data_IF_492027719150
#
_entry.id   IF_492027719150
#
_cell.length_a   1.000
_cell.length_b   1.000
_cell.length_c   1.000
_cell.angle_alpha   90.00
_cell.angle_beta   90.00
_cell.angle_gamma   90.00
#
_symmetry.space_group_name_H-M   'P 1'
#
loop_
_entity.id
_entity.type
_entity.pdbx_description
1 polymer ?
#
# COMPACT_ATOMS: atom_id res chain seq x y z
N UNK A 1 -43.96 11.76 -27.10
CA UNK A 1 -42.79 12.05 -27.68
C UNK A 1 -41.68 11.65 -26.39
N UNK A 2 -40.82 10.77 -26.94
CA UNK A 2 -39.95 10.15 -25.57
C UNK A 2 -38.83 10.52 -26.46
N UNK A 3 -38.16 11.30 -24.92
CA UNK A 3 -37.03 11.79 -25.42
C UNK A 3 -36.19 11.01 -24.70
N UNK A 4 -35.20 10.25 -25.55
CA UNK A 4 -34.01 9.26 -25.62
C UNK A 4 -32.99 9.84 -25.30
N UNK A 5 -32.55 10.16 -23.37
CA UNK A 5 -31.36 10.54 -23.15
C UNK A 5 -29.64 9.64 -23.48
N UNK A 6 -29.24 9.70 -24.49
CA UNK A 6 -27.99 9.02 -24.59
C UNK A 6 -27.09 9.29 -23.33
N UNK A 7 -26.44 8.52 -23.21
CA UNK A 7 -25.46 8.25 -21.84
C UNK A 7 -24.24 8.72 -22.80
N UNK A 8 -23.76 10.19 -21.97
CA UNK A 8 -22.61 10.38 -22.81
C UNK A 8 -20.86 10.48 -21.93
N UNK A 9 -19.90 9.81 -22.66
CA UNK A 9 -19.03 9.08 -21.80
C UNK A 9 -18.68 9.95 -20.81
N UNK A 10 -18.15 9.51 -19.97
CA UNK A 10 -17.86 10.32 -18.44
C UNK A 10 -16.55 10.22 -18.79
N UNK A 11 -15.75 12.02 -19.10
CA UNK A 11 -14.28 12.21 -19.12
C UNK A 11 -13.13 11.09 -18.30
N UNK A 12 -12.67 10.29 -18.81
CA UNK A 12 -11.75 9.51 -18.25
C UNK A 12 -10.82 10.72 -17.24
N UNK A 13 -10.56 10.15 -15.94
CA UNK A 13 -10.00 11.08 -15.26
C UNK A 13 -8.49 11.21 -15.80
N UNK A 14 -7.69 12.25 -15.43
CA UNK A 14 -6.22 11.67 -15.86
C UNK A 14 -5.91 11.16 -15.22
N UNK A 15 -4.44 10.45 -16.13
CA UNK A 15 -3.82 9.46 -15.67
C UNK A 15 -2.63 10.44 -14.65
N UNK A 16 -3.01 10.03 -13.65
CA UNK A 16 -1.68 10.80 -12.68
C UNK A 16 -0.63 10.05 -12.31
N UNK A 17 0.85 9.91 -12.39
CA UNK A 17 1.99 9.43 -12.26
C UNK A 17 2.26 9.59 -10.47
N UNK A 18 2.42 8.46 -10.35
CA UNK A 18 3.01 8.13 -8.88
C UNK A 18 4.15 7.50 -8.65
N UNK A 19 5.62 7.34 -7.74
CA UNK A 19 6.57 6.74 -7.59
C UNK A 19 6.38 6.10 -6.09
N UNK A 20 6.93 4.61 -6.03
CA UNK A 20 7.69 4.02 -5.11
C UNK A 20 8.72 4.21 -4.37
N UNK A 21 8.77 5.10 -3.35
CA UNK A 21 10.13 4.89 -2.81
C UNK A 21 10.63 3.53 -1.66
N UNK A 22 11.17 2.65 -2.29
CA UNK A 22 11.16 1.38 -1.02
C UNK A 22 12.20 0.92 -0.94
N UNK A 23 13.13 1.90 -0.43
CA UNK A 23 14.37 1.92 0.47
C UNK A 23 14.24 2.66 2.04
N UNK A 24 14.66 1.96 2.72
CA UNK A 24 15.06 2.03 4.55
C UNK A 24 15.32 4.05 4.54
N UNK A 25 16.27 4.02 3.49
CA UNK A 25 16.86 5.60 3.80
C UNK A 25 16.10 6.29 2.92
N UNK A 26 15.47 7.73 3.33
CA UNK A 26 14.20 7.71 2.94
C UNK A 26 15.76 9.59 2.01
N UNK A 27 16.24 9.43 1.14
CA UNK A 27 17.07 11.00 0.83
C UNK A 27 17.43 9.63 -0.68
N UNK A 28 16.57 11.09 -1.84
CA UNK A 28 16.20 10.76 -3.14
C UNK A 28 17.27 11.89 -3.61
N UNK A 29 18.11 10.70 -4.28
CA UNK A 29 19.39 10.72 -4.93
C UNK A 29 19.04 12.11 -6.10
N UNK A 30 19.91 12.95 -6.77
CA UNK A 30 19.78 13.95 -7.58
C UNK A 30 19.26 13.70 -8.89
N UNK A 31 19.66 12.04 -9.56
CA UNK A 31 19.16 11.32 -10.41
C UNK A 31 17.48 10.99 -10.21
N UNK A 32 17.10 10.64 -9.15
CA UNK A 32 15.79 10.38 -8.47
C UNK A 32 14.66 11.80 -8.45
N UNK A 33 15.31 12.81 -7.76
CA UNK A 33 14.69 14.04 -7.93
C UNK A 33 14.32 14.56 -9.69
N UNK A 34 15.78 14.56 -10.21
CA UNK A 34 15.23 15.08 -11.92
C UNK A 34 14.49 14.04 -12.72
N UNK A 35 14.48 12.62 -12.37
CA UNK A 35 13.35 11.39 -12.40
C UNK A 35 11.91 12.36 -12.28
N UNK A 36 11.75 12.37 -11.19
CA UNK A 36 10.38 13.20 -10.46
C UNK A 36 10.20 14.77 -11.05
N UNK A 37 10.67 15.40 -11.60
CA UNK A 37 10.84 16.75 -11.84
C UNK A 37 10.56 16.37 -13.38
N UNK A 38 11.31 15.48 -14.05
CA UNK A 38 10.98 15.45 -15.62
C UNK A 38 10.01 14.91 -15.77
N UNK A 39 9.59 13.87 -14.99
CA UNK A 39 8.25 13.36 -15.57
C UNK A 39 6.85 13.87 -14.59
N UNK A 40 6.88 15.28 -14.03
CA UNK A 40 6.33 16.19 -13.06
C UNK A 40 5.20 15.08 -12.39
N UNK A 41 5.57 14.86 -11.37
CA UNK A 41 5.06 13.42 -9.99
C UNK A 41 4.97 14.33 -9.21
N UNK A 42 3.61 14.29 -8.92
CA UNK A 42 2.57 15.07 -8.10
C UNK A 42 2.70 14.42 -6.22
N UNK A 43 3.12 13.21 -6.21
CA UNK A 43 2.89 12.39 -5.46
C UNK A 43 3.74 10.77 -5.34
N UNK A 44 4.72 10.48 -3.81
CA UNK A 44 4.85 9.94 -4.19
C UNK A 44 4.29 8.66 -2.90
N UNK A 45 4.48 7.03 -3.17
CA UNK A 45 4.27 6.15 -2.13
C UNK A 45 5.69 5.90 -1.50
N UNK A 46 5.84 6.03 -0.04
CA UNK A 46 6.57 5.84 0.70
C UNK A 46 6.66 4.87 2.02
N UNK A 47 8.04 3.47 1.92
CA UNK A 47 7.54 2.39 2.51
C UNK A 47 7.83 3.14 3.71
N UNK A 48 7.39 3.06 5.17
CA UNK A 48 7.69 3.16 6.23
C UNK A 48 8.32 2.08 7.16
N UNK A 49 7.80 0.59 6.92
CA UNK A 49 8.67 -0.32 7.65
C UNK A 49 7.55 -1.34 7.12
N UNK A 50 8.22 -2.61 7.15
CA UNK A 50 7.48 -4.05 6.74
C UNK A 50 7.49 -5.02 8.30
N UNK A 51 6.26 -5.53 8.08
CA UNK A 51 6.08 -6.32 9.54
C UNK A 51 5.64 -8.01 8.66
N UNK A 52 6.70 -8.17 9.72
CA UNK A 52 7.10 -10.30 9.34
C UNK A 52 6.54 -11.10 10.77
N UNK A 53 6.60 -12.48 10.86
CA UNK A 53 6.45 -12.88 11.42
C UNK A 53 7.97 -14.20 11.80
N UNK A 54 7.94 -13.84 13.06
CA UNK A 54 8.81 -14.95 13.85
C UNK A 54 8.63 -15.57 14.90
N UNK A 55 8.45 -15.20 16.42
CA UNK A 55 7.94 -15.22 17.56
C UNK A 55 6.47 -14.37 17.74
N UNK A 56 5.98 -13.83 16.55
CA UNK A 56 5.19 -12.84 16.77
C UNK A 56 5.17 -11.86 15.62
N UNK A 57 4.51 -10.53 15.52
CA UNK A 57 4.43 -10.05 14.25
C UNK A 57 5.79 -8.62 15.02
N UNK A 58 6.76 -8.69 14.25
CA UNK A 58 7.77 -7.63 14.65
C UNK A 58 8.28 -6.94 13.04
N UNK A 59 8.95 -5.44 13.50
CA UNK A 59 9.02 -4.62 12.41
C UNK A 59 10.36 -5.05 11.89
N UNK A 60 10.00 -4.63 10.59
CA UNK A 60 11.77 -4.73 9.45
C UNK A 60 11.85 -3.69 8.60
N UNK A 61 12.92 -3.60 8.34
CA UNK A 61 12.93 -2.90 7.00
C UNK A 61 12.46 -1.21 7.41
N UNK A 62 12.57 -1.03 8.72
CA UNK A 62 12.01 0.51 9.02
C UNK A 62 12.79 1.79 8.65
N UNK A 63 11.94 2.80 8.16
CA UNK A 63 12.76 3.97 8.00
C UNK A 63 13.79 4.58 9.23
N UNK A 64 14.77 4.73 8.45
CA UNK A 64 16.08 5.44 9.02
C UNK A 64 15.52 7.12 9.80
N UNK A 65 15.62 7.36 11.04
CA UNK A 65 15.87 8.39 11.60
C UNK A 65 16.97 9.26 11.12
N UNK A 66 15.79 10.63 11.08
CA UNK A 66 16.88 11.63 10.15
C UNK A 66 16.64 12.10 8.35
N UNK A 67 15.48 10.92 8.44
CA UNK A 67 15.07 10.97 6.78
C UNK A 67 14.85 12.32 6.08
N UNK A 68 15.13 12.74 5.17
CA UNK A 68 14.48 13.62 4.30
C UNK A 68 13.92 13.58 3.23
N UNK A 69 12.46 14.04 4.48
CA UNK A 69 11.05 14.31 3.50
C UNK A 69 11.08 14.92 2.35
N UNK A 70 9.77 14.43 1.28
CA UNK A 70 10.08 15.35 -0.13
C UNK A 70 8.98 16.48 0.46
N UNK A 71 9.53 17.47 -0.30
CA UNK A 71 8.14 18.86 -0.46
C UNK A 71 6.81 17.99 -1.22
N UNK A 72 7.01 17.59 -2.09
CA UNK A 72 5.55 16.85 -2.54
C UNK A 72 4.92 15.97 -1.41
N UNK A 73 3.72 16.02 -1.86
CA UNK A 73 2.76 15.08 -1.07
C UNK A 73 2.99 14.02 -1.11
N UNK A 74 2.71 12.94 0.00
CA UNK A 74 2.97 11.27 -0.10
C UNK A 74 1.84 10.26 0.37
N UNK A 75 2.05 9.31 0.32
CA UNK A 75 1.09 8.34 0.94
C UNK A 75 2.36 7.19 1.64
N UNK A 76 1.91 7.37 2.83
CA UNK A 76 2.84 6.35 3.74
C UNK A 76 2.29 5.14 3.47
N UNK A 77 3.00 3.95 3.05
CA UNK A 77 2.97 2.30 2.60
C UNK A 77 3.62 1.40 3.76
N UNK A 78 3.07 0.63 4.22
CA UNK A 78 3.54 -0.51 4.89
C UNK A 78 2.97 -2.03 4.33
N UNK A 79 4.82 -2.82 4.39
CA UNK A 79 4.29 -4.18 3.79
C UNK A 79 3.99 -4.97 5.41
N UNK A 80 3.13 -6.10 4.63
CA UNK A 80 2.95 -7.10 5.87
C UNK A 80 2.69 -8.50 4.74
N UNK A 81 3.98 -9.35 5.62
CA UNK A 81 3.83 -10.84 4.92
C UNK A 81 2.40 -11.27 5.53
N UNK A 82 2.36 -12.33 4.20
CA UNK A 82 1.21 -12.96 4.30
C UNK A 82 1.16 -14.33 5.40
N UNK A 83 2.30 -14.55 6.18
CA UNK A 83 2.45 -15.19 7.12
C UNK A 83 2.41 -14.91 8.21
N UNK A 84 2.32 -13.74 8.66
CA UNK A 84 2.01 -12.55 9.93
C UNK A 84 0.48 -12.86 9.71
N UNK A 85 -0.55 -13.07 8.51
CA UNK A 85 -1.96 -13.40 8.87
C UNK A 85 -2.50 -14.69 9.25
N UNK A 86 -1.52 -16.06 8.17
CA UNK A 86 -1.42 -16.86 8.81
C UNK A 86 -1.50 -17.87 9.96
N UNK A 87 -0.53 -16.60 11.12
CA UNK A 87 0.08 -17.10 12.37
C UNK A 87 -1.25 -16.08 13.14
N UNK A 88 -0.99 -15.37 12.94
CA UNK A 88 -1.99 -14.02 13.92
C UNK A 88 -3.18 -15.09 14.61
N UNK A 89 -3.29 -14.74 15.45
CA UNK A 89 -4.77 -15.04 16.15
C UNK A 89 -5.81 -13.98 16.15
N UNK A 90 -6.79 -14.41 15.58
CA UNK A 90 -7.60 -13.24 15.55
C UNK A 90 -7.96 -12.11 16.93
N UNK A 91 -8.03 -12.83 18.20
CA UNK A 91 -8.13 -11.76 19.58
C UNK A 91 -7.18 -10.58 19.38
N UNK A 92 -5.40 -11.20 18.89
CA UNK A 92 -4.10 -10.12 18.77
C UNK A 92 -4.99 -9.15 17.59
N UNK A 93 -5.24 -9.30 16.46
CA UNK A 93 -5.48 -8.43 15.06
C UNK A 93 -5.25 -7.05 15.89
N UNK A 94 -6.28 -6.59 16.38
CA UNK A 94 -6.94 -5.11 17.13
C UNK A 94 -5.12 -4.76 17.94
N UNK A 95 -4.21 -5.82 18.73
CA UNK A 95 -3.31 -4.79 19.55
C UNK A 95 -2.33 -4.82 17.93
N UNK A 96 -2.52 -5.74 17.02
CA UNK A 96 -1.21 -5.80 15.88
C UNK A 96 -1.60 -4.18 15.09
N UNK A 97 -2.78 -3.89 14.58
CA UNK A 97 -3.35 -2.63 14.53
C UNK A 97 -2.58 -1.42 15.20
N UNK A 98 -3.08 -1.63 16.69
CA UNK A 98 -2.49 -0.46 16.92
C UNK A 98 -1.00 -0.17 17.28
N UNK A 99 -0.44 -1.25 17.20
CA UNK A 99 1.18 -1.55 17.39
C UNK A 99 2.14 -0.36 16.01
N UNK A 100 0.83 -1.16 14.69
CA UNK A 100 1.71 -0.33 13.54
C UNK A 100 1.04 0.76 13.64
N UNK A 101 -0.31 1.49 14.13
CA UNK A 101 -0.20 2.95 13.84
C UNK A 101 0.32 3.95 15.28
N UNK A 102 1.14 2.97 16.18
CA UNK A 102 1.89 3.67 16.76
C UNK A 102 3.14 4.20 16.32
N UNK A 103 3.65 3.19 15.31
CA UNK A 103 4.49 2.96 14.69
C UNK A 103 4.80 3.59 13.73
N UNK A 104 3.36 3.87 13.07
CA UNK A 104 3.67 4.70 11.80
C UNK A 104 3.25 6.24 12.39
N UNK A 105 2.83 6.77 13.21
CA UNK A 105 2.87 8.23 13.87
C UNK A 105 4.36 8.39 15.14
N UNK A 106 4.67 7.64 15.23
CA UNK A 106 6.56 7.55 15.41
C UNK A 106 7.50 7.90 14.25
N UNK A 107 7.00 7.30 13.13
CA UNK A 107 8.00 7.79 12.13
C UNK A 107 7.70 8.56 11.07
N UNK A 108 6.58 9.13 11.19
CA UNK A 108 6.23 10.68 10.58
C UNK A 108 6.45 11.40 11.47
N UNK A 109 7.10 12.64 10.97
CA UNK A 109 7.45 13.73 12.31
C UNK A 109 6.20 14.49 12.13
N UNK A 110 6.01 15.29 12.85
CA UNK A 110 4.19 15.84 12.80
C UNK A 110 3.90 17.17 11.84
N UNK A 111 5.28 17.90 11.31
CA UNK A 111 5.34 18.50 9.99
C UNK A 111 5.34 18.12 8.91
N UNK A 112 5.36 16.62 8.72
CA UNK A 112 4.97 15.87 7.54
C UNK A 112 3.41 15.51 7.30
N UNK A 113 2.79 15.25 8.46
CA UNK A 113 1.29 15.09 8.53
C UNK A 113 0.90 15.86 7.62
N UNK A 114 0.83 17.52 6.90
CA UNK A 114 -0.24 18.17 6.47
C UNK A 114 0.28 17.69 4.40
N UNK A 115 1.74 17.01 4.10
CA UNK A 115 1.68 16.24 2.83
C UNK A 115 1.03 15.00 3.38
N UNK A 116 0.51 14.00 4.10
CA UNK A 116 0.18 12.76 3.95
C UNK A 116 -1.40 12.71 3.30
N UNK A 117 -1.75 12.67 2.10
CA UNK A 117 -2.62 12.11 1.15
C UNK A 117 -4.05 11.32 1.54
N UNK A 118 -3.30 9.50 2.38
CA UNK A 118 -3.63 8.83 2.84
C UNK A 118 -2.82 8.07 3.25
N UNK A 119 -3.02 6.68 2.70
CA UNK A 119 -2.18 5.12 3.76
C UNK A 119 -2.01 3.90 2.90
N UNK A 120 -1.43 3.39 2.42
CA UNK A 120 -1.40 1.90 1.81
C UNK A 120 -1.14 0.62 2.18
N UNK A 121 -1.45 0.09 2.57
CA UNK A 121 -1.36 -1.68 3.01
C UNK A 121 -0.92 -2.36 1.86
N UNK A 122 0.29 -3.00 1.93
CA UNK A 122 0.67 -4.01 0.87
C UNK A 122 0.96 -5.23 1.39
N UNK A 123 -0.14 -6.73 1.10
CA UNK A 123 0.21 -7.81 1.38
C UNK A 123 -0.53 -8.75 0.34
N UNK A 124 0.40 -9.61 0.27
CA UNK A 124 -0.32 -11.02 -0.84
C UNK A 124 -1.11 -11.80 0.17
N UNK A 125 -2.52 -11.25 0.49
CA UNK A 125 -3.45 -12.15 1.16
C UNK A 125 -3.80 -13.42 -0.03
N UNK A 126 -4.29 -14.62 0.84
CA UNK A 126 -4.62 -15.61 0.30
C UNK A 126 -6.01 -16.11 0.55
N UNK A 127 -7.05 -17.13 -0.33
CA UNK A 127 -7.98 -16.78 0.19
C UNK A 127 -8.08 -17.20 1.94
N UNK A 128 -7.22 -18.27 2.49
CA UNK A 128 -7.20 -18.61 3.65
C UNK A 128 -6.69 -17.61 4.62
N UNK A 129 -6.56 -16.46 4.42
CA UNK A 129 -5.91 -15.14 5.45
C UNK A 129 -6.79 -14.14 4.90
N UNK A 130 -7.39 -14.01 3.97
CA UNK A 130 -8.97 -13.09 3.47
C UNK A 130 -9.32 -12.76 4.24
N UNK A 131 -10.05 -13.43 5.51
CA UNK A 131 -10.94 -12.79 6.77
C UNK A 131 -10.44 -11.83 7.57
N UNK A 132 -9.16 -11.99 7.75
CA UNK A 132 -8.09 -11.60 8.95
C UNK A 132 -7.69 -10.54 8.44
N UNK A 133 -7.62 -10.75 7.26
CA UNK A 133 -6.64 -9.52 6.40
C UNK A 133 -7.41 -8.50 6.17
N UNK A 134 -8.67 -8.26 5.63
CA UNK A 134 -10.12 -7.33 5.62
C UNK A 134 -10.39 -7.01 7.12
N UNK A 135 -10.56 -7.14 7.86
CA UNK A 135 -10.93 -7.10 9.69
C UNK A 135 -9.75 -6.21 9.83
N UNK A 136 -8.44 -6.67 9.31
CA UNK A 136 -7.43 -6.03 9.72
C UNK A 136 -7.18 -4.71 8.97
N UNK A 137 -7.56 -4.52 7.65
CA UNK A 137 -7.57 -3.63 7.09
C UNK A 137 -8.65 -2.47 7.87
N UNK A 138 -9.95 -2.93 8.03
CA UNK A 138 -10.90 -2.17 8.80
C UNK A 138 -10.68 -1.22 10.03
N UNK A 139 -9.94 -2.43 10.87
CA UNK A 139 -9.51 -2.00 11.85
C UNK A 139 -8.34 -0.67 11.84
N UNK A 140 -7.49 -0.87 11.08
CA UNK A 140 -6.39 0.06 10.95
C UNK A 140 -6.86 0.99 10.46
N UNK A 141 -7.57 1.67 9.20
CA UNK A 141 -8.19 2.72 8.97
C UNK A 141 -8.87 3.09 9.84
N UNK A 142 -9.23 2.68 10.76
CA UNK A 142 -10.50 2.92 11.78
C UNK A 142 -9.49 3.45 13.39
N UNK A 143 -8.49 3.00 13.29
CA UNK A 143 -7.60 3.60 14.40
C UNK A 143 -6.74 4.56 13.83
N UNK A 144 -5.95 4.76 12.29
CA UNK A 144 -5.27 5.56 11.68
C UNK A 144 -5.77 7.28 11.71
N UNK A 145 -7.28 6.81 11.53
CA UNK A 145 -8.02 8.26 10.71
C UNK A 145 -7.22 9.25 10.23
N UNK A 146 -7.92 10.50 10.17
CA UNK A 146 -7.53 11.64 9.74
C UNK A 146 -5.90 12.22 9.63
N UNK A 147 -4.84 12.48 8.94
CA UNK A 147 -5.29 12.52 7.59
C UNK A 147 -5.18 11.06 6.75
N UNK A 148 -4.58 9.87 7.21
CA UNK A 148 -4.66 8.70 6.83
C UNK A 148 -5.54 8.24 6.00
N UNK A 149 -6.84 8.35 6.53
CA UNK A 149 -8.04 7.39 5.78
C UNK A 149 -8.89 8.40 4.51
N UNK A 150 -8.44 9.59 4.18
CA UNK A 150 -8.37 9.82 3.14
C UNK A 150 -8.65 8.90 1.63
N UNK A 151 -7.38 8.60 1.34
CA UNK A 151 -7.31 7.67 0.33
C UNK A 151 -6.51 6.31 0.96
N UNK A 152 -7.60 5.61 1.87
CA UNK A 152 -6.80 4.27 1.85
C UNK A 152 -7.17 3.05 0.76
N UNK A 153 -5.46 2.14 0.44
CA UNK A 153 -5.51 1.88 -0.29
C UNK A 153 -4.88 0.39 -0.07
N UNK A 154 -5.11 -0.18 -0.90
CA UNK A 154 -4.41 -2.23 -0.84
C UNK A 154 -3.79 -2.31 -2.06
N UNK A 155 -2.39 -2.98 -2.39
CA UNK A 155 -2.10 -3.44 -2.94
C UNK A 155 -2.84 -4.76 -3.73
N UNK A 156 -2.87 -4.99 -4.95
CA UNK A 156 -3.72 -6.24 -5.22
C UNK A 156 -2.71 -6.92 -5.92
N UNK A 157 -2.84 -8.05 -6.31
CA UNK A 157 -2.25 -9.08 -7.46
C UNK A 157 -3.03 -9.70 -8.45
N UNK A 158 -3.05 -9.47 -9.75
CA UNK A 158 -3.71 -9.98 -11.18
C UNK A 158 -4.01 -11.20 -10.51
N UNK A 159 -3.61 -11.81 -9.72
CA UNK A 159 -4.23 -13.78 -8.96
C UNK A 159 -5.98 -13.44 -8.37
N UNK A 160 -5.50 -12.30 -7.44
CA UNK A 160 -6.32 -11.71 -6.73
C UNK A 160 -7.55 -10.98 -7.46
N UNK A 161 -6.98 -9.98 -8.36
CA UNK A 161 -8.22 -10.08 -9.45
C UNK A 161 -8.85 -11.26 -10.10
N UNK A 162 -8.26 -12.33 -10.89
CA UNK A 162 -8.95 -13.56 -11.55
C UNK A 162 -9.91 -13.61 -10.63
N UNK A 163 -9.35 -14.32 -9.62
CA UNK A 163 -10.16 -14.94 -8.35
C UNK A 163 -11.00 -14.25 -7.43
N UNK A 164 -10.92 -13.15 -8.09
CA UNK A 164 -12.00 -12.05 -6.63
C UNK A 164 -13.29 -12.83 -5.64
N UNK A 165 -13.94 -13.71 -6.69
CA UNK A 165 -14.75 -14.74 -5.58
C UNK A 165 -14.28 -15.45 -4.62
N UNK A 166 -13.43 -15.79 -4.92
CA UNK A 166 -12.46 -16.64 -3.57
C UNK A 166 -11.75 -15.22 -2.83
N UNK A 167 -10.72 -15.11 -3.30
CA UNK A 167 -10.35 -13.79 -2.64
C UNK A 167 -10.59 -12.71 -2.10
N UNK A 168 -11.66 -12.12 -2.94
CA UNK A 168 -12.45 -11.44 -2.27
C UNK A 168 -12.11 -9.89 -2.67
N UNK A 169 -12.85 -8.84 -2.16
CA UNK A 169 -12.38 -7.57 -2.42
C UNK A 169 -11.82 -6.93 -0.88
N UNK A 170 -10.63 -6.18 -1.00
CA UNK A 170 -10.35 -5.53 0.01
C UNK A 170 -11.63 -4.41 0.77
N UNK A 171 -11.93 -4.28 1.57
CA UNK A 171 -12.47 -3.07 1.66
C UNK A 171 -11.77 -1.93 2.14
N UNK A 172 -11.10 -1.33 1.03
CA UNK A 172 -10.81 -0.10 0.63
C UNK A 172 -11.10 0.73 -0.51
N UNK A 173 -10.81 2.38 -0.09
CA UNK A 173 -11.09 3.09 -1.12
C UNK A 173 -10.72 2.97 -2.60
N UNK A 174 -9.26 2.35 -2.39
CA UNK A 174 -8.84 1.94 -3.83
C UNK A 174 -7.80 0.88 -3.89
N UNK A 175 -7.74 0.02 -5.00
CA UNK A 175 -6.93 -1.03 -5.40
C UNK A 175 -5.98 -0.92 -6.16
N UNK A 176 -4.50 -0.93 -5.62
CA UNK A 176 -3.32 -0.60 -6.53
C UNK A 176 -3.00 -2.27 -7.27
N UNK A 177 -3.26 -2.38 -8.16
CA UNK A 177 -2.96 -3.42 -9.11
C UNK A 177 -1.00 -3.28 -9.37
N UNK A 178 -0.47 -4.35 -8.69
CA UNK A 178 1.25 -4.51 -8.61
C UNK A 178 1.09 -5.83 -10.14
N UNK A 179 1.54 -4.66 -11.25
CA UNK A 179 1.82 -5.65 -12.40
C UNK A 179 3.20 -5.40 -12.93
N UNK A 180 3.68 -6.73 -12.04
CA UNK A 180 5.22 -6.60 -12.48
C UNK A 180 5.51 -7.96 -12.50
N UNK A 181 5.01 -9.52 -12.73
CA UNK A 181 5.71 -10.50 -12.84
C UNK A 181 5.15 -10.69 -14.31
N UNK A 182 5.52 -10.70 -15.42
CA UNK A 182 5.60 -11.16 -16.56
C UNK A 182 6.75 -11.60 -16.75
N UNK A 183 7.38 -12.39 -16.55
CA UNK A 183 8.50 -13.11 -17.13
C UNK A 183 7.75 -14.03 -18.35
N UNK A 184 8.85 -13.80 -19.11
CA UNK A 184 8.40 -15.00 -20.43
C UNK A 184 7.72 -16.21 -20.22
N UNK A 185 6.71 -16.68 -20.41
CA UNK A 185 5.77 -17.98 -20.09
C UNK A 185 6.83 -18.85 -20.92
N UNK A 186 7.68 -18.67 -21.46
CA UNK A 186 8.76 -19.63 -22.80
C UNK A 186 10.16 -19.73 -21.75
N UNK A 187 10.53 -19.23 -20.84
CA UNK A 187 11.80 -20.06 -20.35
C UNK A 187 11.48 -20.99 -19.14
N UNK A 188 12.13 -22.35 -19.32
CA UNK A 188 11.65 -23.38 -18.09
C UNK A 188 13.36 -23.43 -17.20
N UNK A 189 13.81 -22.43 -17.21
CA UNK A 189 14.92 -21.99 -16.11
C UNK A 189 14.65 -20.64 -15.46
N UNK A 190 13.78 -20.01 -15.08
CA UNK A 190 12.59 -19.15 -14.22
C UNK A 190 12.48 -19.57 -13.20
N UNK A 191 13.79 -20.02 -12.26
CA UNK A 191 13.21 -19.62 -10.40
C UNK A 191 12.76 -18.57 -10.62
N UNK A 192 11.39 -18.86 -9.93
CA UNK A 192 10.61 -18.17 -9.39
C UNK A 192 10.95 -16.69 -8.50
N UNK A 193 10.88 -15.47 -9.43
CA UNK A 193 11.23 -14.38 -8.62
C UNK A 193 10.31 -13.89 -7.98
N UNK A 194 10.49 -13.54 -6.73
CA UNK A 194 9.23 -13.53 -5.75
C UNK A 194 8.04 -14.11 -5.57
#
# INVERSE_FOLDING_TARGET
MGILSGCAPKPKPPTTLAFYHWKSALDLSPLEQQILDTNQVDLLYIRLLDVDWEAGPVPKGVLQAGAHWPSLPFIPTIFITNRTFEALQPQAMPELAQKIVKKVRELIPPEQLPKVTGFQVDCDWTEGTRSIYFDFLAELKTQLGAPFDQSYSATIRLHQIKYFTRTGVPPVDRGMLMYYNMSPVMDPQTTNSI
#
